data_IF_568930559814
#
_entry.id   IF_568930559814
#
_cell.length_a   1.000
_cell.length_b   1.000
_cell.length_c   1.000
_cell.angle_alpha   90.00
_cell.angle_beta   90.00
_cell.angle_gamma   90.00
#
_symmetry.space_group_name_H-M   'P 1'
#
loop_
_entity.id
_entity.type
_entity.pdbx_description
1 polymer ?
#
# COMPACT_ATOMS: atom_id res chain seq x y z
N UNK A 1 38.17 51.61 -64.88
CA UNK A 1 38.40 50.35 -64.27
C UNK A 1 39.00 51.12 -62.79
N UNK A 2 39.22 52.18 -62.35
CA UNK A 2 39.95 52.41 -61.56
C UNK A 2 39.02 52.85 -60.06
N UNK A 3 38.29 53.54 -60.37
CA UNK A 3 37.12 54.03 -59.66
C UNK A 3 36.11 52.65 -58.60
N UNK A 4 35.97 51.58 -59.29
CA UNK A 4 35.48 50.20 -58.51
C UNK A 4 36.18 49.84 -57.50
N UNK A 5 37.86 49.37 -57.34
CA UNK A 5 38.54 49.40 -56.63
C UNK A 5 38.73 49.59 -55.35
N UNK A 6 38.59 51.08 -55.40
CA UNK A 6 38.59 52.01 -54.23
C UNK A 6 37.31 51.93 -53.18
N UNK A 7 36.53 51.81 -54.17
CA UNK A 7 34.80 51.54 -53.11
C UNK A 7 35.17 50.49 -52.81
N UNK A 8 35.46 49.52 -53.55
CA UNK A 8 35.71 48.08 -52.72
C UNK A 8 36.49 47.84 -51.55
N UNK A 9 37.63 48.49 -51.71
CA UNK A 9 38.67 48.32 -50.89
C UNK A 9 38.06 49.53 -49.69
N UNK A 10 37.23 50.38 -49.86
CA UNK A 10 36.81 51.35 -48.62
C UNK A 10 36.02 50.85 -48.07
N UNK A 11 34.93 49.80 -48.88
CA UNK A 11 34.20 48.59 -48.12
C UNK A 11 34.54 47.36 -47.40
N UNK A 12 35.24 47.06 -48.12
CA UNK A 12 36.07 46.16 -47.13
C UNK A 12 36.35 46.63 -45.68
N UNK A 13 37.44 47.74 -46.30
CA UNK A 13 38.40 48.08 -45.02
C UNK A 13 37.13 48.75 -43.71
N UNK A 14 35.79 48.95 -44.38
CA UNK A 14 34.64 49.55 -43.19
C UNK A 14 34.17 48.35 -42.76
N UNK A 15 34.01 47.29 -43.60
CA UNK A 15 33.85 45.84 -42.71
C UNK A 15 34.72 44.92 -41.89
N UNK A 16 35.81 45.43 -42.02
CA UNK A 16 37.01 45.27 -41.06
C UNK A 16 37.27 46.21 -40.08
N UNK A 17 37.12 47.22 -40.29
CA UNK A 17 36.99 48.58 -39.11
C UNK A 17 35.83 47.95 -38.39
N UNK A 18 34.77 47.60 -38.48
CA UNK A 18 33.19 46.90 -38.02
C UNK A 18 34.32 45.30 -37.75
N UNK A 19 34.02 44.54 -37.40
CA UNK A 19 34.27 42.78 -36.81
C UNK A 19 35.63 43.66 -35.90
N UNK A 20 36.63 44.42 -36.38
CA UNK A 20 38.19 44.75 -35.49
C UNK A 20 37.94 45.76 -34.21
N UNK A 21 37.03 46.17 -34.28
CA UNK A 21 36.10 47.06 -33.17
C UNK A 21 35.37 46.47 -32.26
N UNK A 22 35.84 45.76 -31.10
CA UNK A 22 34.80 45.32 -30.14
C UNK A 22 33.28 45.37 -30.82
N UNK A 23 32.58 44.38 -32.05
CA UNK A 23 31.52 44.81 -32.54
C UNK A 23 30.66 44.48 -31.96
N UNK A 24 29.68 44.96 -31.25
CA UNK A 24 28.31 44.97 -30.86
C UNK A 24 28.12 43.72 -31.59
N UNK A 25 26.70 43.20 -30.77
CA UNK A 25 25.72 41.77 -31.44
C UNK A 25 25.54 42.22 -32.90
N UNK A 26 25.35 41.51 -33.86
CA UNK A 26 25.03 41.54 -35.39
C UNK A 26 23.88 41.32 -35.19
N UNK A 27 23.16 41.41 -36.82
CA UNK A 27 22.03 41.11 -37.51
C UNK A 27 21.63 39.24 -36.94
N UNK A 28 22.93 39.01 -37.17
CA UNK A 28 22.55 37.40 -37.09
C UNK A 28 22.59 36.74 -35.77
N UNK A 29 23.77 37.24 -34.60
CA UNK A 29 23.38 37.05 -33.71
C UNK A 29 21.86 37.54 -32.59
N UNK A 30 21.02 38.87 -33.22
CA UNK A 30 19.91 39.25 -32.80
C UNK A 30 18.96 38.23 -33.25
N UNK A 31 18.72 37.68 -34.84
CA UNK A 31 18.03 36.47 -35.43
C UNK A 31 18.27 35.98 -34.69
N UNK A 32 19.26 35.06 -33.95
CA UNK A 32 19.90 33.60 -33.23
C UNK A 32 18.91 33.46 -31.89
N UNK A 33 19.51 35.02 -31.62
CA UNK A 33 18.60 35.37 -29.75
C UNK A 33 17.04 35.15 -30.11
N UNK A 34 16.55 35.97 -31.04
CA UNK A 34 15.47 35.85 -31.28
C UNK A 34 14.12 34.87 -31.66
N UNK A 35 14.73 33.64 -32.32
CA UNK A 35 14.43 32.57 -32.78
C UNK A 35 14.39 31.73 -31.65
N UNK A 36 15.71 31.56 -30.77
CA UNK A 36 15.70 30.85 -29.46
C UNK A 36 14.39 31.00 -28.72
N UNK A 37 14.54 32.58 -28.44
CA UNK A 37 12.89 33.26 -27.36
C UNK A 37 11.87 32.65 -27.78
N UNK A 38 11.76 32.60 -29.24
CA UNK A 38 10.19 32.24 -29.76
C UNK A 38 10.24 30.40 -29.04
N UNK A 39 11.27 29.76 -29.53
CA UNK A 39 11.44 28.05 -29.02
C UNK A 39 10.82 27.97 -28.11
N UNK A 40 11.32 28.89 -26.83
CA UNK A 40 11.41 28.79 -25.40
C UNK A 40 9.76 29.07 -24.78
N UNK A 41 9.53 30.20 -25.67
CA UNK A 41 8.23 30.56 -25.44
C UNK A 41 6.98 29.76 -26.00
N UNK A 42 6.78 28.33 -27.05
CA UNK A 42 6.69 27.42 -28.00
C UNK A 42 6.38 26.47 -26.67
N UNK A 43 7.37 26.59 -26.29
CA UNK A 43 7.89 25.08 -24.87
C UNK A 43 7.05 25.57 -23.61
N UNK A 44 7.08 26.80 -23.45
CA UNK A 44 6.18 27.62 -22.38
C UNK A 44 4.58 27.49 -22.56
N UNK A 45 4.09 27.70 -24.01
CA UNK A 45 3.05 27.76 -24.51
C UNK A 45 2.30 26.42 -24.82
N UNK A 46 3.27 25.07 -24.92
CA UNK A 46 2.99 24.01 -25.25
C UNK A 46 2.72 23.36 -23.84
N UNK A 47 2.84 23.73 -22.48
CA UNK A 47 2.39 23.15 -20.98
C UNK A 47 0.98 23.81 -20.73
N UNK A 48 0.46 24.33 -21.43
CA UNK A 48 -0.85 25.12 -21.21
C UNK A 48 -1.06 25.92 -19.88
N UNK A 49 0.06 26.58 -19.57
CA UNK A 49 -0.29 27.53 -18.57
C UNK A 49 -1.18 28.58 -18.62
N UNK A 50 -1.67 29.14 -17.70
CA UNK A 50 -2.38 30.35 -18.07
C UNK A 50 -1.37 31.29 -17.74
N UNK A 51 -1.81 32.71 -18.61
CA UNK A 51 -1.24 34.12 -18.79
C UNK A 51 -1.25 34.91 -16.65
N UNK A 52 -1.70 34.37 -15.63
CA UNK A 52 -2.11 35.13 -14.54
C UNK A 52 -1.18 34.26 -13.32
N UNK A 53 -0.64 32.99 -13.94
CA UNK A 53 0.22 31.86 -13.06
C UNK A 53 1.15 31.94 -12.28
N UNK A 54 2.44 33.08 -13.23
CA UNK A 54 3.70 33.81 -12.36
C UNK A 54 3.63 34.90 -13.41
N UNK A 55 4.62 36.01 -12.60
CA UNK A 55 4.63 37.36 -13.44
C UNK A 55 5.42 37.17 -14.77
N UNK A 56 6.15 36.47 -14.87
CA UNK A 56 7.32 36.07 -15.56
C UNK A 56 6.13 35.49 -17.41
N UNK A 57 5.16 34.88 -17.03
CA UNK A 57 4.16 35.13 -18.42
C UNK A 57 4.04 36.15 -19.38
N UNK A 58 3.17 36.56 -19.08
CA UNK A 58 3.35 37.92 -19.93
C UNK A 58 4.31 38.85 -19.93
N UNK A 59 5.60 38.42 -19.47
CA UNK A 59 6.51 39.50 -19.64
C UNK A 59 7.65 38.79 -20.97
N UNK A 60 7.62 37.34 -20.80
CA UNK A 60 8.23 37.12 -21.98
C UNK A 60 7.22 37.60 -23.26
N UNK A 61 5.76 37.46 -23.61
CA UNK A 61 5.15 37.79 -24.53
C UNK A 61 5.51 39.54 -25.23
N UNK A 62 5.75 39.95 -23.89
CA UNK A 62 6.13 41.47 -23.85
C UNK A 62 7.31 41.62 -24.43
N UNK A 63 8.59 40.81 -24.24
CA UNK A 63 9.93 41.16 -24.67
C UNK A 63 10.49 40.41 -25.86
N UNK A 64 9.93 39.36 -26.13
CA UNK A 64 9.67 39.14 -27.75
C UNK A 64 9.41 40.44 -28.32
N UNK A 65 8.15 40.83 -28.33
CA UNK A 65 7.75 41.98 -29.09
C UNK A 65 8.53 42.85 -28.78
N UNK A 66 9.20 43.68 -27.88
CA UNK A 66 10.33 44.39 -27.41
C UNK A 66 11.28 44.37 -28.39
N UNK A 67 12.46 42.57 -28.70
CA UNK A 67 12.93 42.20 -29.14
C UNK A 67 12.88 42.54 -31.12
N UNK A 68 11.42 41.99 -31.10
CA UNK A 68 11.13 42.16 -32.80
C UNK A 68 11.10 43.67 -33.40
N UNK A 69 10.95 44.36 -32.46
CA UNK A 69 10.28 45.70 -32.34
C UNK A 69 11.54 46.49 -32.53
N UNK A 70 12.67 46.19 -31.67
CA UNK A 70 14.17 46.72 -31.93
C UNK A 70 14.86 45.85 -33.26
N UNK A 71 14.76 45.16 -33.62
CA UNK A 71 15.36 43.90 -34.96
C UNK A 71 14.81 45.20 -36.12
N UNK A 72 13.15 45.37 -36.36
CA UNK A 72 13.00 46.42 -37.25
C UNK A 72 13.55 47.63 -37.30
N UNK A 73 14.15 47.91 -36.20
CA UNK A 73 14.36 49.53 -36.25
C UNK A 73 16.32 49.28 -36.14
N UNK A 74 16.72 47.92 -36.18
CA UNK A 74 18.33 47.92 -36.56
C UNK A 74 19.28 48.49 -35.43
N UNK A 75 18.25 48.04 -34.40
CA UNK A 75 18.63 48.18 -32.69
C UNK A 75 19.07 47.00 -32.30
N UNK A 76 20.09 46.46 -33.10
CA UNK A 76 20.56 44.79 -32.49
C UNK A 76 20.76 44.12 -31.05
N UNK A 77 21.73 44.96 -30.35
CA UNK A 77 22.36 45.00 -28.88
C UNK A 77 20.91 44.88 -28.17
N UNK A 78 20.01 46.14 -28.14
CA UNK A 78 18.83 45.95 -27.94
C UNK A 78 17.71 44.66 -28.21
N UNK A 79 18.09 44.73 -28.94
CA UNK A 79 16.87 42.90 -29.83
C UNK A 79 17.88 41.71 -28.95
N UNK A 80 18.93 41.69 -28.61
CA UNK A 80 19.63 40.79 -28.10
C UNK A 80 19.34 40.47 -26.36
N UNK A 81 19.42 41.67 -25.71
CA UNK A 81 19.16 42.01 -24.63
C UNK A 81 17.76 41.65 -24.27
N UNK A 82 16.92 42.13 -25.19
CA UNK A 82 15.38 41.65 -24.92
C UNK A 82 14.79 39.96 -24.95
N UNK A 83 15.37 39.70 -26.00
CA UNK A 83 15.77 38.22 -26.19
C UNK A 83 16.16 37.86 -25.39
N UNK A 84 17.23 37.69 -24.62
CA UNK A 84 17.72 36.95 -23.75
C UNK A 84 16.80 37.02 -22.63
N UNK A 85 16.15 38.21 -21.80
CA UNK A 85 15.22 38.30 -21.06
C UNK A 85 14.44 37.61 -20.92
N UNK A 86 13.40 37.06 -22.15
CA UNK A 86 12.61 36.45 -22.48
C UNK A 86 13.13 34.87 -22.24
N UNK A 87 14.36 34.48 -22.91
CA UNK A 87 14.38 33.30 -22.43
C UNK A 87 14.80 32.77 -21.02
N UNK A 88 15.42 33.88 -20.51
CA UNK A 88 15.24 33.77 -18.63
C UNK A 88 14.82 33.74 -18.45
N UNK A 89 13.14 34.28 -18.78
CA UNK A 89 12.11 34.67 -18.09
C UNK A 89 11.35 33.18 -18.69
N UNK A 90 10.97 32.32 -19.64
CA UNK A 90 10.82 31.64 -20.48
C UNK A 90 11.03 29.90 -19.49
N UNK A 91 12.81 29.94 -18.80
CA UNK A 91 13.32 29.26 -18.56
C UNK A 91 13.02 29.16 -16.61
N UNK A 92 12.93 30.44 -16.54
CA UNK A 92 11.83 30.41 -14.97
C UNK A 92 10.46 30.14 -14.56
N UNK A 93 9.68 30.32 -15.51
CA UNK A 93 8.28 29.97 -15.97
C UNK A 93 8.63 27.82 -16.45
N UNK A 94 9.28 27.77 -16.78
CA UNK A 94 9.43 25.80 -16.94
C UNK A 94 10.11 25.50 -15.32
N UNK A 95 11.04 26.10 -14.92
CA UNK A 95 11.50 25.81 -13.48
C UNK A 95 10.36 26.40 -12.20
N UNK A 96 8.97 27.11 -12.27
CA UNK A 96 7.77 27.00 -11.70
C UNK A 96 6.73 25.71 -11.84
N UNK A 97 6.91 25.61 -12.91
CA UNK A 97 6.10 23.95 -13.67
C UNK A 97 6.87 23.16 -12.83
N UNK A 98 7.78 23.02 -12.97
CA UNK A 98 8.53 21.55 -12.62
C UNK A 98 8.42 21.91 -10.88
N UNK A 99 8.55 22.41 -10.15
CA UNK A 99 8.54 22.77 -8.88
C UNK A 99 7.33 22.50 -8.26
N UNK A 100 6.15 23.28 -8.67
CA UNK A 100 4.71 23.08 -8.89
C UNK A 100 4.15 21.52 -9.04
N UNK A 101 5.05 20.72 -9.94
CA UNK A 101 4.26 19.37 -10.33
C UNK A 101 4.80 18.56 -9.23
N UNK A 102 6.13 18.65 -8.93
CA UNK A 102 7.12 17.73 -7.83
C UNK A 102 6.29 18.25 -6.11
N UNK A 103 5.52 19.63 -5.96
CA UNK A 103 5.08 19.80 -4.71
C UNK A 103 3.39 19.22 -4.98
N UNK A 104 2.94 19.36 -5.62
CA UNK A 104 1.53 18.38 -6.00
C UNK A 104 2.02 16.94 -5.73
N UNK A 105 3.18 16.54 -6.30
CA UNK A 105 3.85 14.57 -6.17
C UNK A 105 4.22 14.80 -4.62
N UNK A 106 4.70 15.27 -4.07
CA UNK A 106 5.17 15.75 -2.81
C UNK A 106 3.35 15.46 -1.66
N UNK A 107 2.58 16.06 -1.95
CA UNK A 107 1.77 16.20 -1.50
C UNK A 107 0.79 15.30 -1.53
N UNK A 108 0.59 14.31 -2.44
CA UNK A 108 -0.02 13.42 -2.38
C UNK A 108 0.54 12.16 -1.47
N UNK A 109 1.98 12.33 -1.69
CA UNK A 109 2.93 11.26 -1.05
C UNK A 109 2.44 11.40 0.70
N UNK A 110 2.51 12.50 1.18
CA UNK A 110 2.13 13.45 2.98
C UNK A 110 1.29 12.35 2.82
N UNK A 111 -0.08 13.46 2.09
CA UNK A 111 -1.60 12.18 2.62
C UNK A 111 -1.95 11.19 2.55
N UNK A 112 -0.61 10.32 2.18
CA UNK A 112 -0.62 9.23 2.24
C UNK A 112 0.02 8.80 3.48
N UNK A 113 1.18 9.42 3.54
CA UNK A 113 1.48 9.30 5.04
C UNK A 113 0.63 9.65 6.33
N UNK A 114 0.05 10.80 6.66
CA UNK A 114 -0.62 10.49 7.39
C UNK A 114 -1.99 9.78 7.27
N UNK A 115 -2.21 9.34 6.44
CA UNK A 115 -3.60 8.10 5.94
C UNK A 115 -3.22 7.20 7.13
N UNK A 116 -1.60 6.55 6.75
CA UNK A 116 -1.20 5.65 7.40
C UNK A 116 -0.60 5.68 8.82
N UNK A 117 -0.23 7.30 9.19
CA UNK A 117 0.27 7.35 10.74
C UNK A 117 -0.46 7.13 12.20
N UNK A 118 -2.11 7.09 11.07
CA UNK A 118 -3.00 7.06 12.41
C UNK A 118 -3.17 6.92 13.46
N UNK A 119 -1.81 5.07 13.54
CA UNK A 119 -2.08 4.33 14.58
C UNK A 119 -0.93 4.83 16.01
N UNK A 120 -0.61 6.55 15.40
CA UNK A 120 -0.38 6.47 16.95
C UNK A 120 1.80 6.46 16.86
N UNK A 121 2.57 6.59 15.48
CA UNK A 121 3.79 6.26 15.26
C UNK A 121 4.20 7.93 15.25
N UNK A 122 4.65 8.57 16.34
CA UNK A 122 5.78 9.70 15.62
C UNK A 122 6.88 9.38 14.95
N UNK A 123 7.12 9.00 14.61
CA UNK A 123 8.63 8.91 13.28
C UNK A 123 9.47 10.23 13.01
N UNK A 124 10.41 10.60 13.80
CA UNK A 124 11.32 11.67 12.91
C UNK A 124 11.30 11.97 11.63
N UNK A 125 11.18 10.88 11.03
CA UNK A 125 11.27 10.89 9.20
C UNK A 125 10.00 11.33 8.78
N UNK A 126 8.76 11.16 9.52
CA UNK A 126 7.54 12.35 9.67
C UNK A 126 7.36 13.12 9.82
N UNK A 127 8.11 13.76 10.99
CA UNK A 127 8.17 15.45 11.01
C UNK A 127 9.18 15.96 10.22
N UNK A 128 10.54 15.07 9.69
CA UNK A 128 11.38 15.23 8.91
C UNK A 128 10.57 15.50 7.42
N UNK A 129 9.91 14.67 7.01
CA UNK A 129 8.97 15.19 5.19
C UNK A 129 8.01 15.66 5.36
N UNK A 130 7.40 16.02 6.45
CA UNK A 130 6.55 17.38 7.12
C UNK A 130 7.63 18.62 6.43
N UNK A 131 8.04 18.84 7.50
CA UNK A 131 8.99 20.23 7.32
C UNK A 131 9.52 20.11 5.94
N UNK A 132 9.62 19.47 5.40
CA UNK A 132 10.22 19.15 3.66
C UNK A 132 9.31 19.79 2.90
N UNK A 133 8.28 19.85 3.13
CA UNK A 133 6.98 20.20 2.42
C UNK A 133 6.81 21.71 2.58
N UNK A 134 6.82 21.99 3.80
CA UNK A 134 6.53 22.91 3.97
C UNK A 134 7.36 24.18 3.96
N UNK A 135 8.66 23.78 4.08
CA UNK A 135 9.72 24.47 3.16
C UNK A 135 9.60 24.36 1.64
N UNK A 136 9.51 23.42 0.74
CA UNK A 136 9.04 23.73 -1.04
C UNK A 136 7.80 24.47 -1.05
N UNK A 137 6.90 24.72 -0.25
CA UNK A 137 5.64 25.41 -0.62
C UNK A 137 6.20 27.05 -0.20
N UNK A 138 7.34 27.46 0.61
CA UNK A 138 7.65 28.40 1.06
C UNK A 138 8.79 28.88 0.03
N UNK A 139 9.17 28.40 -0.51
CA UNK A 139 10.55 28.71 -1.74
C UNK A 139 9.73 28.69 -2.91
N UNK A 140 8.68 27.78 -2.90
CA UNK A 140 7.82 28.30 -4.25
C UNK A 140 6.92 29.50 -4.66
N UNK A 141 6.21 30.13 -3.18
CA UNK A 141 6.11 31.54 -2.85
C UNK A 141 6.53 32.77 -3.01
N UNK A 142 8.45 32.27 -2.43
CA UNK A 142 9.31 33.27 -2.64
C UNK A 142 10.23 33.46 -3.89
N UNK A 143 9.65 32.35 -5.22
CA UNK A 143 9.90 32.32 -6.28
C UNK A 143 11.50 32.16 -6.30
N UNK A 144 12.10 31.16 -5.71
CA UNK A 144 13.21 30.02 -4.73
C UNK A 144 13.03 28.54 -5.65
N UNK A 145 12.15 28.57 -7.14
CA UNK A 145 11.77 27.40 -7.93
C UNK A 145 13.15 26.47 -7.83
N UNK A 146 14.64 26.65 -7.88
CA UNK A 146 15.72 25.63 -7.57
C UNK A 146 15.66 24.76 -6.45
N UNK A 147 15.61 25.71 -5.23
CA UNK A 147 15.31 25.32 -3.90
C UNK A 147 14.17 24.57 -3.51
N UNK A 148 13.04 24.83 -4.02
CA UNK A 148 11.60 24.20 -3.83
C UNK A 148 11.50 22.39 -4.92
N UNK A 149 12.05 22.79 -5.81
CA UNK A 149 12.55 21.20 -6.42
C UNK A 149 13.42 20.09 -5.77
N UNK A 150 14.15 21.38 -4.55
CA UNK A 150 15.06 20.35 -4.03
C UNK A 150 14.30 19.67 -2.57
N UNK A 151 13.56 20.87 -2.14
CA UNK A 151 12.77 20.54 -0.83
C UNK A 151 11.75 19.37 -1.24
N UNK A 152 10.69 19.54 -2.59
CA UNK A 152 9.87 18.58 -2.64
C UNK A 152 10.89 17.18 -3.16
N UNK A 153 11.53 17.22 -3.96
CA UNK A 153 12.11 15.60 -3.97
C UNK A 153 12.57 15.25 -2.55
N UNK A 154 13.04 16.03 -1.74
CA UNK A 154 13.94 15.70 -0.39
C UNK A 154 12.13 14.87 0.34
N UNK A 155 11.27 15.99 0.09
CA UNK A 155 9.94 15.41 1.11
C UNK A 155 9.34 14.05 0.90
N UNK A 156 9.01 14.16 -1.07
CA UNK A 156 8.88 13.08 -1.42
C UNK A 156 9.46 11.38 -1.07
N UNK A 157 11.17 11.70 -0.82
CA UNK A 157 12.19 10.49 -0.39
C UNK A 157 12.08 10.29 0.68
N UNK A 158 11.72 11.40 1.82
CA UNK A 158 11.41 11.41 3.22
C UNK A 158 9.77 10.03 3.42
N UNK A 159 8.80 10.79 2.78
CA UNK A 159 8.09 10.15 2.80
C UNK A 159 7.84 8.62 1.98
N UNK A 160 8.22 7.94 0.65
CA UNK A 160 8.68 7.09 0.67
C UNK A 160 9.14 6.22 1.43
N UNK A 161 10.17 6.44 2.29
CA UNK A 161 10.78 5.90 3.40
C UNK A 161 10.33 5.37 4.86
N UNK A 162 8.87 6.53 5.02
CA UNK A 162 7.90 6.16 6.01
C UNK A 162 6.66 5.46 5.66
N UNK A 163 6.73 5.36 4.20
CA UNK A 163 5.52 4.50 3.99
C UNK A 163 6.10 3.08 3.90
N UNK A 164 7.12 2.69 3.46
CA UNK A 164 7.90 1.75 3.02
C UNK A 164 8.49 0.78 4.66
N UNK A 165 8.40 1.45 5.61
CA UNK A 165 9.05 1.38 6.95
C UNK A 165 7.17 0.96 8.02
N UNK A 166 6.21 1.46 7.40
CA UNK A 166 4.95 1.64 7.83
C UNK A 166 4.38 -0.22 7.09
N UNK A 167 4.82 -0.41 5.65
CA UNK A 167 4.62 -1.54 5.01
C UNK A 167 5.36 -2.76 5.95
N UNK A 168 6.83 -2.55 6.06
CA UNK A 168 7.68 -3.57 7.02
C UNK A 168 7.15 -3.48 8.20
N UNK A 169 7.00 -2.71 9.38
CA UNK A 169 6.49 -3.17 10.49
C UNK A 169 4.99 -3.46 10.60
N UNK A 170 3.98 -3.81 9.59
CA UNK A 170 2.62 -3.88 9.70
C UNK A 170 3.13 -5.54 9.07
N UNK A 171 4.43 -5.61 8.07
CA UNK A 171 3.88 -7.27 7.65
C UNK A 171 4.91 -8.11 8.60
N UNK A 172 5.62 -7.36 9.92
CA UNK A 172 6.50 -8.48 10.83
C UNK A 172 5.33 -8.67 11.65
N UNK A 173 4.73 -7.87 12.10
CA UNK A 173 3.36 -7.82 13.33
C UNK A 173 2.61 -8.99 12.84
N UNK A 174 2.10 -9.02 11.34
CA UNK A 174 0.95 -9.74 10.87
C UNK A 174 1.95 -11.56 10.53
N UNK A 175 3.43 -11.26 10.29
CA UNK A 175 3.53 -12.78 10.33
C UNK A 175 4.20 -13.50 11.46
N UNK A 176 4.45 -12.94 12.62
CA UNK A 176 4.34 -13.05 14.11
C UNK A 176 2.79 -13.93 14.55
N UNK A 177 1.59 -12.66 14.43
CA UNK A 177 0.40 -13.01 14.44
C UNK A 177 0.06 -14.59 13.88
N UNK A 178 0.23 -14.46 12.58
CA UNK A 178 -0.36 -15.47 11.88
C UNK A 178 0.60 -17.16 12.77
N UNK A 179 1.97 -16.67 12.87
CA UNK A 179 2.98 -17.87 13.22
C UNK A 179 1.95 -18.19 14.28
N UNK A 180 1.79 -17.48 14.93
CA UNK A 180 1.21 -17.82 17.07
C UNK A 180 -0.48 -18.85 16.73
N UNK A 181 -0.92 -17.72 15.85
CA UNK A 181 -2.59 -18.25 15.39
C UNK A 181 -2.07 -20.19 15.15
N UNK A 182 -1.27 -20.18 14.05
CA UNK A 182 -0.69 -21.97 13.34
C UNK A 182 -0.43 -22.56 14.42
N UNK A 183 0.38 -21.68 15.63
CA UNK A 183 1.29 -22.93 16.81
C UNK A 183 -0.18 -23.11 17.71
N UNK A 184 -1.40 -22.67 17.60
CA UNK A 184 -2.71 -22.85 17.85
C UNK A 184 -3.33 -23.99 17.74
N UNK A 185 -3.58 -23.39 15.81
CA UNK A 185 -3.80 -24.56 14.56
C UNK A 185 -3.49 -24.49 13.99
N UNK A 186 -2.45 -25.99 13.36
CA UNK A 186 -1.44 -26.11 12.64
C UNK A 186 -2.39 -26.24 11.23
N UNK A 187 -3.68 -26.36 10.97
CA UNK A 187 -4.10 -26.18 10.23
C UNK A 187 -5.18 -25.21 9.50
N UNK A 188 -4.66 -23.69 10.15
CA UNK A 188 -5.49 -22.59 9.57
C UNK A 188 -5.18 -22.10 8.31
N UNK A 189 -6.22 -21.58 7.66
CA UNK A 189 -5.90 -21.29 6.36
C UNK A 189 -4.88 -20.14 6.08
N UNK A 190 -4.60 -19.30 7.43
CA UNK A 190 -3.48 -17.91 7.23
C UNK A 190 -2.87 -18.38 6.57
N UNK A 191 -2.30 -19.65 6.95
CA UNK A 191 -0.58 -19.95 6.61
C UNK A 191 -0.69 -19.75 4.99
N UNK A 192 -1.69 -19.44 4.24
CA UNK A 192 -2.00 -19.02 3.05
C UNK A 192 -1.29 -17.76 2.13
N UNK A 193 -1.58 -17.20 3.57
CA UNK A 193 -1.11 -15.32 3.20
C UNK A 193 0.22 -15.10 3.44
N UNK A 194 1.13 -15.90 4.28
CA UNK A 194 2.57 -16.06 5.14
C UNK A 194 3.50 -15.84 3.39
N UNK A 195 3.02 -16.48 1.79
CA UNK A 195 4.01 -16.07 1.02
C UNK A 195 3.76 -14.83 0.29
N UNK A 196 2.68 -14.19 0.45
CA UNK A 196 2.19 -12.70 0.10
C UNK A 196 2.78 -11.85 0.60
N UNK A 197 3.00 -12.05 1.98
CA UNK A 197 3.89 -11.12 3.08
C UNK A 197 5.09 -11.43 2.57
N UNK A 198 5.76 -12.22 2.54
CA UNK A 198 7.02 -12.71 1.91
C UNK A 198 7.18 -11.53 0.82
N UNK A 199 6.60 -11.93 0.17
CA UNK A 199 6.32 -10.88 -1.18
C UNK A 199 6.64 -9.89 -0.98
N UNK A 200 5.75 -8.98 -0.74
CA UNK A 200 5.68 -7.92 0.20
C UNK A 200 6.90 -7.45 0.93
N UNK A 201 7.53 -8.00 1.86
CA UNK A 201 8.50 -8.03 2.76
C UNK A 201 9.91 -7.69 1.70
N UNK A 202 10.10 -8.55 0.71
CA UNK A 202 11.03 -8.47 0.20
C UNK A 202 11.10 -7.58 -1.05
N UNK A 203 9.90 -6.99 -1.38
CA UNK A 203 9.61 -5.53 -2.35
C UNK A 203 10.13 -4.47 -1.43
N UNK A 204 9.34 -4.06 0.08
CA UNK A 204 9.92 -2.90 0.72
C UNK A 204 11.56 -3.09 0.99
N UNK A 205 12.37 -4.19 1.34
CA UNK A 205 13.44 -4.25 1.80
C UNK A 205 14.60 -3.84 0.15
N UNK A 206 13.64 -4.08 -1.19
CA UNK A 206 14.76 -3.99 -2.19
C UNK A 206 14.53 -2.63 -2.41
N UNK A 207 13.35 -2.17 -2.41
CA UNK A 207 12.94 -0.87 -2.59
C UNK A 207 13.72 0.17 -1.49
N UNK A 208 14.50 -0.25 -0.53
CA UNK A 208 14.61 0.86 0.53
C UNK A 208 16.13 0.24 0.29
N UNK A 209 16.88 -0.41 0.10
CA UNK A 209 18.35 -0.51 -0.07
C UNK A 209 18.65 -0.54 -1.18
N UNK A 210 18.11 0.19 -2.14
CA UNK A 210 18.57 1.04 -3.49
C UNK A 210 18.18 2.42 -3.84
N UNK A 211 18.83 2.93 -4.23
CA UNK A 211 18.61 4.59 -4.07
C UNK A 211 17.09 5.01 -5.50
N UNK A 212 17.72 3.99 -6.78
CA UNK A 212 17.14 3.52 -8.06
C UNK A 212 15.89 3.22 -7.28
N UNK A 213 15.47 1.82 -6.93
CA UNK A 213 14.52 1.55 -6.33
C UNK A 213 13.28 2.67 -6.03
N UNK A 214 13.84 3.42 -4.54
CA UNK A 214 13.13 4.44 -3.94
C UNK A 214 12.74 5.66 -4.58
N UNK A 215 13.57 5.90 -5.76
CA UNK A 215 12.95 6.99 -7.04
C UNK A 215 12.08 6.48 -7.53
N UNK A 216 12.16 4.91 -7.89
CA UNK A 216 10.93 4.51 -8.93
C UNK A 216 9.94 4.39 -8.11
N UNK A 217 10.09 3.78 -6.84
CA UNK A 217 8.51 3.78 -6.37
C UNK A 217 7.21 4.79 -6.66
N UNK A 218 6.43 4.09 -7.01
CA UNK A 218 5.28 4.81 -7.80
C UNK A 218 4.43 4.61 -6.10
N UNK A 219 3.29 5.62 -6.14
CA UNK A 219 2.43 5.72 -5.09
C UNK A 219 1.08 4.75 -5.31
N UNK A 220 0.49 4.68 -6.49
CA UNK A 220 -0.31 3.35 -6.94
C UNK A 220 0.17 1.78 -6.44
N UNK A 221 1.27 1.43 -6.44
CA UNK A 221 1.97 0.21 -5.77
C UNK A 221 1.78 0.69 -4.17
N UNK A 222 2.04 1.73 -3.82
CA UNK A 222 2.34 1.32 -2.03
C UNK A 222 0.97 1.62 -2.20
N UNK A 223 -0.03 2.37 -2.27
CA UNK A 223 -1.30 2.51 -2.29
C UNK A 223 -1.73 0.88 -2.42
N UNK A 224 -1.72 0.12 -3.02
CA UNK A 224 -2.21 -0.89 -3.36
C UNK A 224 -1.90 -1.78 -2.34
N UNK A 225 -0.51 -2.02 -1.65
CA UNK A 225 0.62 -3.13 -1.00
C UNK A 225 -0.17 -2.59 0.49
N UNK A 226 -0.51 -1.25 0.62
CA UNK A 226 -1.27 -0.96 1.99
C UNK A 226 -2.79 -1.20 2.12
N UNK A 227 -3.42 -1.46 1.10
CA UNK A 227 -5.13 -1.89 1.07
C UNK A 227 -4.70 -3.59 1.16
N UNK A 228 -4.19 -4.17 0.90
CA UNK A 228 -3.80 -5.36 0.90
C UNK A 228 -3.66 -5.84 2.39
N UNK A 229 -2.58 -5.04 2.61
CA UNK A 229 -2.57 -5.31 4.32
C UNK A 229 -3.37 -4.98 5.52
N UNK A 230 -4.40 -4.38 4.99
CA UNK A 230 -5.47 -3.70 5.86
C UNK A 230 -6.21 -5.39 5.57
N UNK A 231 -6.79 -5.77 4.47
CA UNK A 231 -7.50 -7.29 4.20
C UNK A 231 -6.77 -8.37 5.50
N UNK A 232 -5.45 -8.44 5.04
CA UNK A 232 -4.83 -9.23 5.46
C UNK A 232 -4.98 -9.42 7.44
N UNK A 233 -4.86 -8.09 7.43
CA UNK A 233 -5.14 -7.71 8.95
C UNK A 233 -6.43 -7.82 9.88
N UNK A 234 -7.23 -7.75 8.83
CA UNK A 234 -8.71 -8.08 9.11
C UNK A 234 -9.30 -9.37 8.96
N UNK A 235 -8.36 -10.61 8.09
CA UNK A 235 -8.62 -11.84 8.32
C UNK A 235 -7.87 -12.52 9.31
N UNK A 236 -6.64 -11.78 9.99
CA UNK A 236 -6.30 -12.49 10.90
C UNK A 236 -6.79 -11.89 12.45
N UNK A 237 -7.71 -11.03 12.57
CA UNK A 237 -8.00 -10.70 13.58
C UNK A 237 -9.50 -11.27 13.59
N UNK A 238 -10.24 -11.44 12.50
CA UNK A 238 -11.35 -12.06 12.46
C UNK A 238 -11.69 -14.04 12.77
N UNK A 239 -9.77 -14.07 12.72
CA UNK A 239 -10.30 -15.83 13.36
C UNK A 239 -10.21 -15.97 14.87
N UNK A 240 -11.35 -16.76 14.98
CA UNK A 240 -11.83 -17.08 16.04
C UNK A 240 -11.38 -18.61 16.41
N UNK A 241 -11.91 -18.88 17.37
CA UNK A 241 -11.50 -20.51 18.50
C UNK A 241 -12.70 -19.89 19.74
N UNK A 242 -13.39 -21.18 19.79
CA UNK A 242 -14.18 -21.49 20.73
C UNK A 242 -14.05 -23.23 20.94
N UNK A 243 -14.13 -23.34 22.12
CA UNK A 243 -14.09 -24.79 22.63
C UNK A 243 -15.50 -25.31 23.65
N UNK A 244 -15.72 -26.30 23.36
CA UNK A 244 -17.20 -26.95 23.55
C UNK A 244 -16.71 -28.27 24.51
N UNK A 245 -17.15 -28.12 25.93
CA UNK A 245 -16.67 -28.69 26.98
C UNK A 245 -17.70 -29.99 26.80
N UNK A 246 -17.06 -31.36 26.11
CA UNK A 246 -18.36 -32.38 26.34
C UNK A 246 -18.73 -32.72 27.14
N UNK A 247 -18.55 -32.40 29.07
CA UNK A 247 -19.34 -33.00 29.30
C UNK A 247 -20.57 -32.27 29.81
N UNK A 248 -20.89 -30.85 29.12
CA UNK A 248 -21.76 -29.98 29.08
C UNK A 248 -22.77 -30.24 27.65
N UNK A 249 -22.37 -30.82 26.62
CA UNK A 249 -22.41 -30.43 25.52
C UNK A 249 -22.67 -32.00 24.68
N UNK A 250 -22.48 -32.99 25.32
CA UNK A 250 -22.79 -34.10 25.29
C UNK A 250 -23.06 -35.11 26.30
N UNK A 251 -23.79 -35.94 26.02
CA UNK A 251 -24.30 -36.78 27.28
C UNK A 251 -22.82 -38.00 27.37
N UNK A 252 -22.88 -38.49 28.63
CA UNK A 252 -21.85 -39.43 28.59
C UNK A 252 -21.97 -40.75 27.65
N UNK A 253 -21.14 -41.13 26.99
CA UNK A 253 -20.95 -42.35 25.96
C UNK A 253 -21.39 -41.76 25.04
N UNK A 254 -22.38 -40.74 24.71
CA UNK A 254 -23.00 -40.19 23.34
C UNK A 254 -21.75 -39.03 22.64
N UNK A 255 -22.17 -39.09 21.28
CA UNK A 255 -21.58 -38.09 20.35
C UNK A 255 -22.60 -36.94 19.87
N UNK A 256 -24.70 -37.32 20.16
CA UNK A 256 -25.20 -36.60 20.10
C UNK A 256 -25.36 -35.51 20.89
N UNK A 257 -25.00 -33.70 20.12
CA UNK A 257 -25.39 -32.59 20.85
C UNK A 257 -26.34 -32.61 21.78
N UNK A 258 -26.30 -32.29 23.11
CA UNK A 258 -27.55 -32.10 23.79
C UNK A 258 -27.60 -30.31 23.72
N UNK A 259 -29.28 -30.05 24.66
CA UNK A 259 -29.54 -29.02 23.69
C UNK A 259 -28.43 -27.63 24.20
N UNK A 260 -27.83 -27.69 25.33
CA UNK A 260 -26.83 -26.74 25.90
C UNK A 260 -26.09 -26.22 24.75
N UNK A 261 -25.19 -27.83 24.46
CA UNK A 261 -24.38 -27.65 23.20
C UNK A 261 -24.81 -26.78 22.05
N UNK A 262 -26.24 -27.40 21.33
CA UNK A 262 -26.63 -26.97 20.37
C UNK A 262 -26.78 -25.24 20.43
N UNK A 263 -27.24 -24.31 21.39
CA UNK A 263 -27.21 -23.11 21.88
C UNK A 263 -25.83 -22.75 22.18
N UNK A 264 -24.92 -23.14 22.65
CA UNK A 264 -23.74 -22.60 22.84
C UNK A 264 -23.37 -22.63 21.12
N UNK A 265 -23.52 -23.52 20.29
CA UNK A 265 -22.83 -23.24 18.67
C UNK A 265 -23.52 -22.20 17.87
N UNK A 266 -25.22 -22.34 18.21
CA UNK A 266 -25.85 -20.93 17.82
C UNK A 266 -25.54 -20.13 18.20
N UNK A 267 -25.27 -19.48 19.40
CA UNK A 267 -24.72 -18.01 19.62
C UNK A 267 -23.09 -17.83 19.35
N UNK A 268 -22.64 -19.25 19.15
CA UNK A 268 -20.89 -18.86 18.25
C UNK A 268 -21.51 -18.86 16.59
N UNK A 269 -22.39 -19.37 16.27
CA UNK A 269 -22.52 -18.67 15.00
C UNK A 269 -22.96 -17.44 14.74
N UNK A 270 -23.37 -16.74 15.83
CA UNK A 270 -23.56 -15.41 15.68
C UNK A 270 -22.54 -14.18 16.00
N UNK A 271 -21.81 -15.24 16.48
CA UNK A 271 -20.65 -14.45 16.50
C UNK A 271 -19.31 -14.26 15.16
N UNK A 272 -19.51 -15.32 14.65
CA UNK A 272 -19.16 -15.55 12.96
C UNK A 272 -19.68 -14.67 11.86
N UNK A 273 -21.60 -14.41 12.20
CA UNK A 273 -21.69 -13.98 11.15
C UNK A 273 -21.61 -12.36 11.42
N UNK A 274 -21.31 -11.74 12.84
CA UNK A 274 -21.46 -10.76 13.34
C UNK A 274 -19.83 -9.90 12.72
N UNK A 275 -19.04 -10.93 12.64
CA UNK A 275 -17.47 -10.78 12.10
C UNK A 275 -17.55 -10.77 10.61
N UNK A 276 -18.50 -11.43 9.80
CA UNK A 276 -18.91 -11.05 8.74
C UNK A 276 -19.22 -10.16 8.05
N UNK A 277 -20.33 -9.78 8.95
CA UNK A 277 -21.14 -8.24 8.65
C UNK A 277 -20.16 -7.00 8.63
N UNK A 278 -18.84 -7.20 9.60
CA UNK A 278 -18.23 -5.94 9.47
C UNK A 278 -16.96 -6.33 8.84
N UNK A 279 -16.92 -7.07 8.45
CA UNK A 279 -15.82 -7.56 7.04
C UNK A 279 -16.34 -6.91 5.83
N UNK A 280 -17.51 -7.53 6.01
CA UNK A 280 -17.97 -6.73 4.67
C UNK A 280 -18.75 -5.87 4.61
N UNK A 281 -18.49 -4.99 5.32
CA UNK A 281 -19.24 -3.57 5.80
C UNK A 281 -17.46 -2.59 5.18
N UNK A 282 -16.36 -3.39 5.57
CA UNK A 282 -14.91 -2.51 5.52
C UNK A 282 -14.62 -3.33 3.93
N UNK A 283 -15.19 -3.79 3.22
CA UNK A 283 -14.53 -5.00 1.96
C UNK A 283 -15.98 -5.14 1.25
N UNK A 284 -16.77 -4.59 0.79
CA UNK A 284 -17.90 -4.38 0.14
C UNK A 284 -17.57 -5.84 -1.27
N UNK A 285 -16.87 -4.97 -1.53
CA UNK A 285 -16.49 -5.83 -3.41
C UNK A 285 -15.54 -6.95 -3.29
N UNK A 286 -15.48 -7.19 -1.98
CA UNK A 286 -14.52 -8.55 -2.04
C UNK A 286 -15.05 -9.79 -0.78
N UNK A 287 -15.07 -10.60 -2.11
CA UNK A 287 -15.68 -11.91 -1.87
C UNK A 287 -14.83 -12.85 -0.69
N UNK A 288 -15.76 -13.57 0.10
CA UNK A 288 -15.17 -13.81 1.50
C UNK A 288 -15.59 -15.33 1.96
N UNK A 289 -13.99 -15.78 2.12
CA UNK A 289 -14.38 -17.45 2.38
C UNK A 289 -14.10 -17.95 3.85
N UNK A 290 -15.54 -18.51 4.35
CA UNK A 290 -15.29 -19.01 5.23
C UNK A 290 -14.96 -20.27 5.70
N UNK A 291 -14.11 -20.93 6.59
CA UNK A 291 -13.68 -22.48 6.64
C UNK A 291 -13.77 -22.35 8.04
N UNK A 292 -14.52 -23.94 8.64
CA UNK A 292 -14.88 -24.20 10.39
C UNK A 292 -14.41 -25.43 10.30
N UNK A 293 -12.88 -25.54 11.19
CA UNK A 293 -12.38 -26.74 11.19
C UNK A 293 -12.84 -27.42 12.69
N UNK A 294 -13.27 -28.38 13.16
CA UNK A 294 -13.59 -29.22 13.93
C UNK A 294 -12.69 -30.21 14.72
N UNK A 295 -11.88 -30.02 15.81
CA UNK A 295 -11.20 -31.29 16.64
C UNK A 295 -11.64 -32.13 17.75
N UNK A 296 -12.03 -32.94 17.49
CA UNK A 296 -12.66 -33.51 18.78
C UNK A 296 -11.64 -34.33 19.47
N UNK A 297 -11.42 -34.03 20.50
CA UNK A 297 -10.98 -35.06 21.37
C UNK A 297 -11.30 -35.65 23.03
N UNK A 298 -10.90 -36.80 23.39
CA UNK A 298 -11.52 -37.66 24.63
C UNK A 298 -9.87 -38.00 25.66
N UNK A 299 -11.00 -37.85 26.90
CA UNK A 299 -9.39 -38.54 27.88
C UNK A 299 -9.42 -40.02 27.57
N UNK A 300 -8.23 -40.68 28.68
CA UNK A 300 -8.25 -41.65 28.98
C UNK A 300 -9.14 -42.74 29.44
N UNK A 301 -10.40 -41.87 29.65
CA UNK A 301 -11.72 -42.51 30.68
C UNK A 301 -12.43 -43.41 29.81
N UNK A 302 -13.21 -44.40 30.26
CA UNK A 302 -14.25 -45.07 29.36
C UNK A 302 -13.99 -46.08 28.40
N UNK A 303 -14.64 -47.41 28.07
CA UNK A 303 -14.61 -48.72 27.42
C UNK A 303 -14.14 -49.57 28.02
N UNK A 304 -13.28 -49.53 29.34
CA UNK A 304 -13.38 -50.47 30.33
C UNK A 304 -13.77 -51.57 31.55
N UNK A 305 -15.04 -51.74 31.54
CA UNK A 305 -15.51 -52.82 32.32
C UNK A 305 -14.68 -53.30 33.00
N UNK A 306 -13.94 -54.43 32.08
CA UNK A 306 -12.72 -55.34 32.77
C UNK A 306 -11.70 -55.60 32.19
N UNK A 307 -10.58 -55.23 32.94
CA UNK A 307 -9.28 -54.86 32.76
C UNK A 307 -9.00 -56.09 30.61
N UNK A 308 -8.15 -55.26 30.13
CA UNK A 308 -6.78 -55.15 29.22
C UNK A 308 -7.30 -55.23 27.73
N UNK A 309 -7.70 -54.18 26.84
CA UNK A 309 -7.25 -54.12 25.75
C UNK A 309 -7.31 -52.61 25.43
N UNK A 310 -5.45 -51.79 25.79
CA UNK A 310 -5.52 -50.40 25.48
C UNK A 310 -5.97 -50.09 24.59
N UNK A 311 -5.19 -51.19 23.09
CA UNK A 311 -5.55 -50.44 21.62
C UNK A 311 -6.76 -50.61 21.44
N UNK A 312 -7.77 -51.47 21.82
CA UNK A 312 -9.57 -51.40 21.67
C UNK A 312 -10.07 -50.08 22.14
N UNK A 313 -9.73 -49.61 23.46
CA UNK A 313 -10.04 -48.42 24.19
C UNK A 313 -10.04 -47.23 23.67
N UNK A 314 -8.76 -47.29 22.71
CA UNK A 314 -7.83 -46.09 21.91
C UNK A 314 -8.60 -45.79 20.83
N UNK A 315 -8.79 -47.15 19.86
CA UNK A 315 -9.77 -47.01 19.23
C UNK A 315 -11.26 -46.27 19.07
N UNK A 316 -12.00 -46.79 19.78
CA UNK A 316 -13.67 -46.52 20.73
C UNK A 316 -13.27 -45.14 20.93
N UNK A 317 -12.44 -44.37 21.96
CA UNK A 317 -12.17 -43.01 21.97
C UNK A 317 -11.88 -42.18 20.78
N UNK A 318 -10.86 -42.73 19.78
CA UNK A 318 -10.95 -41.83 18.65
C UNK A 318 -12.05 -41.72 17.93
N UNK A 319 -13.19 -42.93 17.81
CA UNK A 319 -14.04 -43.16 16.70
C UNK A 319 -15.02 -42.12 17.28
N UNK A 320 -15.27 -41.98 18.78
CA UNK A 320 -16.48 -41.12 19.67
C UNK A 320 -15.90 -39.27 19.45
N UNK A 321 -14.67 -39.53 19.34
CA UNK A 321 -14.11 -38.03 19.10
C UNK A 321 -14.32 -37.47 18.05
N UNK A 322 -14.16 -38.45 16.80
CA UNK A 322 -14.79 -38.20 15.78
C UNK A 322 -16.09 -37.57 15.39
N UNK A 323 -16.99 -38.29 15.59
CA UNK A 323 -18.44 -38.26 16.08
C UNK A 323 -19.02 -37.32 16.38
N UNK A 324 -18.42 -36.57 17.59
CA UNK A 324 -18.64 -35.59 18.19
C UNK A 324 -18.50 -34.01 17.13
N UNK A 325 -16.54 -34.24 16.62
CA UNK A 325 -16.61 -33.46 16.03
C UNK A 325 -17.56 -33.59 14.99
N UNK A 326 -17.77 -34.93 14.08
CA UNK A 326 -19.19 -34.77 12.91
C UNK A 326 -20.05 -33.97 13.59
N UNK A 327 -20.94 -34.64 14.90
CA UNK A 327 -21.81 -33.87 15.24
C UNK A 327 -22.04 -32.04 15.72
N UNK A 328 -20.73 -31.72 16.03
CA UNK A 328 -20.81 -30.40 15.71
C UNK A 328 -20.34 -29.77 14.74
N UNK A 329 -19.54 -30.65 13.59
CA UNK A 329 -19.37 -29.16 12.48
C UNK A 329 -20.93 -29.14 11.77
N UNK A 330 -21.79 -30.51 11.40
CA UNK A 330 -23.06 -30.39 11.15
C UNK A 330 -24.26 -29.72 11.40
N UNK A 331 -24.19 -29.61 12.90
CA UNK A 331 -24.55 -28.34 13.41
C UNK A 331 -24.39 -27.16 12.96
N UNK A 332 -22.71 -26.69 13.26
CA UNK A 332 -22.52 -25.46 13.22
C UNK A 332 -23.07 -25.01 11.65
N UNK A 333 -22.42 -25.26 10.68
CA UNK A 333 -22.62 -25.52 9.00
C UNK A 333 -24.15 -25.79 8.89
N UNK A 334 -24.61 -26.29 9.69
CA UNK A 334 -26.45 -25.99 9.47
C UNK A 334 -26.74 -24.30 9.71
N UNK A 335 -26.53 -24.13 11.01
CA UNK A 335 -26.43 -22.78 11.81
C UNK A 335 -26.26 -21.22 10.46
N UNK A 336 -24.87 -21.86 9.68
CA UNK A 336 -24.46 -20.59 9.06
C UNK A 336 -25.01 -20.69 7.88
N UNK A 337 -25.27 -21.75 7.38
CA UNK A 337 -25.91 -22.02 6.06
C UNK A 337 -27.01 -21.15 6.25
N UNK A 338 -27.49 -21.36 6.89
CA UNK A 338 -29.08 -20.86 7.18
C UNK A 338 -28.81 -19.00 7.55
N UNK A 339 -28.03 -18.67 8.20
CA UNK A 339 -27.92 -17.16 8.75
C UNK A 339 -26.84 -16.45 7.13
N UNK A 340 -25.94 -17.33 6.69
CA UNK A 340 -25.37 -16.98 5.61
C UNK A 340 -26.36 -16.58 4.03
N UNK A 341 -27.39 -17.73 3.94
CA UNK A 341 -28.23 -17.66 3.03
C UNK A 341 -28.23 -16.48 1.79
N UNK A 342 -28.48 -15.08 2.76
CA UNK A 342 -28.96 -13.57 2.80
C UNK A 342 -27.83 -13.11 1.74
N UNK A 343 -26.09 -13.50 1.89
CA UNK A 343 -25.11 -13.14 1.39
C UNK A 343 -24.75 -13.35 0.49
N UNK A 344 -25.67 -14.47 -0.20
CA UNK A 344 -25.34 -15.33 -1.59
C UNK A 344 -24.08 -15.75 -2.36
N UNK A 345 -23.57 -14.77 -3.39
CA UNK A 345 -21.98 -15.15 -3.81
C UNK A 345 -21.10 -14.44 -2.90
N UNK A 346 -21.33 -13.39 -2.17
CA UNK A 346 -20.41 -12.71 -1.44
C UNK A 346 -19.86 -13.80 -0.39
N UNK A 347 -20.29 -14.77 0.10
CA UNK A 347 -19.81 -15.23 1.33
C UNK A 347 -19.90 -16.79 0.85
N UNK A 348 -18.77 -17.32 0.63
CA UNK A 348 -18.86 -18.94 0.27
C UNK A 348 -18.41 -19.64 1.53
N UNK A 349 -19.11 -20.54 2.27
CA UNK A 349 -18.45 -21.66 2.93
C UNK A 349 -17.68 -22.87 2.21
N UNK A 350 -16.67 -23.23 2.65
CA UNK A 350 -15.48 -24.48 2.06
C UNK A 350 -15.88 -24.82 3.22
N UNK A 351 -15.85 -26.65 2.72
CA UNK A 351 -15.71 -27.60 4.00
C UNK A 351 -14.33 -27.45 4.52
N UNK A 352 -14.47 -27.72 5.73
CA UNK A 352 -13.34 -27.63 6.92
C UNK A 352 -13.02 -28.93 7.16
N UNK A 353 -11.87 -29.01 7.91
CA UNK A 353 -11.25 -30.83 8.60
C UNK A 353 -12.14 -31.00 9.75
N UNK A 354 -13.16 -32.04 9.88
CA UNK A 354 -13.70 -32.82 10.85
C UNK A 354 -12.92 -33.90 11.28
N UNK A 355 -12.50 -33.77 12.37
CA UNK A 355 -10.96 -34.67 12.86
C UNK A 355 -11.55 -35.25 14.70
N UNK A 356 -11.27 -36.66 14.52
CA UNK A 356 -11.24 -36.96 15.61
C UNK A 356 -9.96 -37.17 16.32
N UNK A 357 -9.51 -36.72 17.22
CA UNK A 357 -7.83 -37.03 17.73
C UNK A 357 -7.93 -37.93 18.94
N UNK A 358 -9.26 -38.46 19.40
CA UNK A 358 -8.95 -39.69 20.42
C UNK A 358 -8.30 -39.03 21.89
N UNK A 359 -7.12 -39.81 22.28
CA UNK A 359 -6.63 -39.65 23.43
C UNK A 359 -5.64 -38.54 23.53
N UNK A 360 -5.40 -38.47 22.40
CA UNK A 360 -3.80 -37.03 22.27
C UNK A 360 -4.49 -35.65 22.75
N UNK A 361 -3.29 -35.27 23.56
CA UNK A 361 -3.89 -34.16 24.41
C UNK A 361 -3.99 -32.91 23.14
N UNK A 362 -5.21 -32.06 23.88
CA UNK A 362 -5.45 -30.79 23.08
C UNK A 362 -4.37 -30.00 22.83
N UNK A 363 -4.09 -29.04 22.38
CA UNK A 363 -2.53 -28.11 22.15
C UNK A 363 -3.06 -27.28 23.19
N UNK A 364 -1.42 -27.34 24.70
CA UNK A 364 -1.53 -26.47 25.69
C UNK A 364 -2.20 -27.21 26.92
N UNK A 365 -3.04 -28.68 26.16
CA UNK A 365 -2.70 -29.51 27.92
C UNK A 365 -2.07 -30.02 27.81
N UNK A 366 -1.62 -30.31 29.21
CA UNK A 366 -0.16 -31.54 29.29
C UNK A 366 -0.84 -33.14 29.47
N UNK A 367 -0.26 -33.62 29.27
CA UNK A 367 -0.46 -35.40 29.32
C UNK A 367 -0.26 -35.90 30.94
N UNK A 368 -1.14 -36.02 31.35
CA UNK A 368 -1.70 -36.22 32.93
C UNK A 368 -1.56 -37.91 32.96
N UNK A 369 -1.09 -38.03 34.18
CA UNK A 369 -1.22 -39.47 34.35
C UNK A 369 -2.91 -40.21 35.10
N UNK A 370 -3.82 -38.67 35.30
CA UNK A 370 -5.31 -38.87 35.26
C UNK A 370 -5.81 -39.74 34.24
N UNK A 371 -6.68 -40.79 34.37
CA UNK A 371 -7.43 -41.26 33.55
C UNK A 371 -8.78 -40.52 32.82
N UNK A 372 -9.10 -39.42 33.78
CA UNK A 372 -10.39 -38.89 33.60
C UNK A 372 -10.00 -37.19 33.44
N UNK A 373 -10.01 -36.23 32.60
CA UNK A 373 -9.70 -35.32 32.57
C UNK A 373 -10.66 -34.61 31.80
N UNK A 374 -11.55 -33.16 32.32
CA UNK A 374 -12.58 -32.46 31.77
C UNK A 374 -11.64 -31.76 30.62
N UNK A 375 -10.59 -31.06 30.85
CA UNK A 375 -9.91 -30.24 29.96
C UNK A 375 -9.68 -31.05 28.42
N UNK A 376 -8.92 -32.58 28.83
CA UNK A 376 -9.20 -33.44 27.15
C UNK A 376 -10.06 -34.07 26.93
N UNK A 377 -11.75 -33.28 27.68
CA UNK A 377 -12.90 -33.75 26.99
C UNK A 377 -12.99 -33.00 26.31
N UNK A 378 -12.71 -32.35 25.03
CA UNK A 378 -13.19 -31.03 24.33
C UNK A 378 -13.52 -31.10 23.12
N UNK A 379 -14.65 -30.07 22.26
CA UNK A 379 -14.06 -30.17 21.02
C UNK A 379 -13.75 -28.80 20.55
N UNK A 380 -12.76 -28.74 20.09
CA UNK A 380 -11.98 -27.39 20.02
C UNK A 380 -12.71 -27.15 18.15
N UNK A 381 -13.25 -25.83 17.89
CA UNK A 381 -14.08 -25.39 16.58
C UNK A 381 -12.77 -24.37 16.14
N UNK A 382 -12.35 -24.11 15.02
CA UNK A 382 -11.78 -23.22 14.55
C UNK A 382 -12.62 -22.32 13.71
N UNK A 383 -12.83 -21.36 13.88
CA UNK A 383 -13.34 -20.54 12.22
C UNK A 383 -12.25 -19.45 11.72
N UNK A 384 -12.44 -19.86 10.23
CA UNK A 384 -11.32 -18.73 9.88
C UNK A 384 -11.76 -18.08 8.32
N UNK A 385 -12.22 -16.88 8.68
CA UNK A 385 -12.38 -16.11 7.35
C UNK A 385 -11.36 -15.14 6.43
N UNK A 386 -11.21 -15.23 5.14
CA UNK A 386 -10.40 -14.91 4.44
C UNK A 386 -10.61 -14.58 2.92
N UNK A 387 -10.32 -12.89 2.81
CA UNK A 387 -11.00 -12.40 1.51
C UNK A 387 -9.90 -13.60 0.43
N UNK A 388 -10.64 -13.31 -0.94
CA UNK A 388 -10.18 -14.05 -1.51
C UNK A 388 -9.43 -12.53 -2.48
N UNK A 389 -8.13 -12.78 -1.74
CA UNK A 389 -7.05 -11.90 -2.63
C UNK A 389 -6.51 -12.19 -4.12
N UNK A 390 -7.05 -13.40 -4.54
CA UNK A 390 -6.78 -13.84 -5.50
C UNK A 390 -7.38 -13.57 -6.62
N UNK A 391 -6.73 -12.62 -7.67
CA UNK A 391 -6.63 -12.37 -9.28
C UNK A 391 -5.56 -12.17 -9.89
#
# INVERSE_FOLDING_TARGET
MRLSVRIVKALLLFVTLLLSAGCGPTIFDAKRAINEAMQYQEDVSRTGITENATPDVPLIKSKISEAEKSMKFLLFPRAVESARDSIDASKRVLLYLDAKRLIDEAREYQDTVKRSASSGSSSPDIASSVQKFDEAEKQLAEQQYQRAISAAKDSITSSKRVILQGITSSVKVMKEEIVRKQEENPATPLKKILPRLDEILQFANDVQNDEKGLEQMSLVKAASITSDLKVYEEDIKSSQQEKLQSDISFAMGKYDLAQDGKAALEKFAEKIVANIDSSLILFPDKPLILQVDVYGYTDSSGFLSDGGNLKKRALLNQRLSELRAKSVSDCLNRALTQKLASYGSKVVIHAGKVVGKGEEPPPGVQMTAQATNPQRRICQIFSTTVHDVVK
#
